data_IF_115086071345
#
_entry.id   IF_115086071345
#
_cell.length_a   1.000
_cell.length_b   1.000
_cell.length_c   1.000
_cell.angle_alpha   90.00
_cell.angle_beta   90.00
_cell.angle_gamma   90.00
#
_symmetry.space_group_name_H-M   'P 1'
#
loop_
_entity.id
_entity.type
_entity.pdbx_description
1 polymer ?
#
# COMPACT_ATOMS: atom_id res chain seq x y z
N UNK A 1 29.53 -39.88 -3.26
CA UNK A 1 28.80 -39.16 -2.45
C UNK A 1 29.19 -37.64 -3.01
N UNK A 2 28.30 -36.69 -3.51
CA UNK A 2 28.58 -35.44 -4.41
C UNK A 2 28.47 -34.54 -3.03
N UNK A 3 28.46 -33.45 -3.55
CA UNK A 3 28.55 -31.96 -2.68
C UNK A 3 27.24 -31.53 -2.22
N UNK A 4 26.49 -31.88 -3.17
CA UNK A 4 24.58 -31.83 -3.03
C UNK A 4 24.13 -32.71 -2.24
N UNK A 5 24.67 -33.65 -2.30
CA UNK A 5 23.72 -34.85 -1.24
C UNK A 5 23.96 -34.40 0.36
N UNK A 6 25.81 -34.20 0.07
CA UNK A 6 25.67 -33.66 1.57
C UNK A 6 25.12 -32.19 2.11
N UNK A 7 24.55 -31.23 1.36
CA UNK A 7 23.79 -30.24 1.69
C UNK A 7 22.13 -30.11 2.04
N UNK A 8 21.92 -31.39 1.31
CA UNK A 8 20.60 -31.82 1.28
C UNK A 8 20.70 -32.71 2.53
N UNK A 9 21.46 -33.51 3.33
CA UNK A 9 21.61 -34.16 4.74
C UNK A 9 21.23 -33.54 5.57
N UNK A 10 22.04 -32.39 5.15
CA UNK A 10 22.27 -31.22 6.41
C UNK A 10 21.01 -30.55 6.56
N UNK A 11 20.46 -30.42 5.06
CA UNK A 11 19.12 -29.83 5.66
C UNK A 11 17.92 -30.60 6.12
N UNK A 12 18.01 -31.80 6.28
CA UNK A 12 17.10 -33.07 6.11
C UNK A 12 17.55 -33.06 7.63
N UNK A 13 18.24 -33.31 8.65
CA UNK A 13 19.10 -33.29 9.74
C UNK A 13 18.25 -32.29 10.75
N UNK A 14 18.75 -30.94 9.80
CA UNK A 14 18.44 -29.51 10.37
C UNK A 14 16.63 -29.15 10.78
N UNK A 15 15.97 -30.06 9.91
CA UNK A 15 14.64 -29.65 9.83
C UNK A 15 13.85 -30.96 10.73
N UNK A 16 15.02 -32.40 10.70
CA UNK A 16 14.22 -33.03 12.04
C UNK A 16 14.49 -32.41 13.67
N UNK A 17 15.62 -32.09 13.64
CA UNK A 17 15.92 -31.63 15.33
C UNK A 17 14.78 -30.12 14.99
N UNK A 18 14.22 -29.05 14.48
CA UNK A 18 13.48 -28.51 14.22
C UNK A 18 12.23 -29.03 14.99
N UNK A 19 11.74 -30.37 14.31
CA UNK A 19 10.72 -30.53 14.63
C UNK A 19 10.40 -31.42 15.79
N UNK A 20 11.78 -32.18 16.20
CA UNK A 20 12.12 -32.22 17.26
C UNK A 20 12.33 -31.62 18.82
N UNK A 21 12.22 -30.47 18.71
CA UNK A 21 12.40 -29.40 19.22
C UNK A 21 11.03 -28.79 19.34
N UNK A 22 10.54 -28.24 18.28
CA UNK A 22 9.02 -28.51 18.65
C UNK A 22 8.37 -29.35 19.42
N UNK A 23 8.56 -31.04 19.04
CA UNK A 23 7.87 -32.07 19.79
C UNK A 23 7.77 -31.48 21.24
N UNK A 24 9.66 -31.28 21.86
CA UNK A 24 9.27 -30.97 23.02
C UNK A 24 8.88 -29.75 23.83
N UNK A 25 8.51 -28.51 22.76
CA UNK A 25 8.24 -27.48 23.13
C UNK A 25 6.92 -27.57 23.25
N UNK A 26 5.91 -28.18 22.52
CA UNK A 26 4.45 -28.33 22.11
C UNK A 26 3.37 -28.21 23.35
N UNK A 27 3.70 -29.27 24.76
CA UNK A 27 3.40 -29.30 25.90
C UNK A 27 3.59 -27.96 26.76
N UNK A 28 4.43 -27.45 26.59
CA UNK A 28 4.86 -25.92 27.44
C UNK A 28 3.72 -24.93 27.04
N UNK A 29 3.89 -25.15 25.28
CA UNK A 29 3.19 -23.82 24.70
C UNK A 29 1.86 -24.18 24.82
N UNK A 30 1.27 -25.26 24.43
CA UNK A 30 -0.31 -26.02 25.16
C UNK A 30 -0.73 -25.14 26.65
N UNK A 31 0.05 -25.36 27.84
CA UNK A 31 -0.44 -25.07 28.88
C UNK A 31 -0.51 -23.66 28.98
N UNK A 32 0.79 -22.80 28.42
CA UNK A 32 0.88 -21.64 28.48
C UNK A 32 -0.68 -20.94 27.56
N UNK A 33 -0.93 -21.52 26.86
CA UNK A 33 -2.32 -20.98 25.91
C UNK A 33 -3.69 -21.30 27.02
N UNK A 34 -2.99 -22.38 27.40
CA UNK A 34 -4.66 -22.43 28.17
C UNK A 34 -4.75 -21.57 29.34
N UNK A 35 -3.68 -21.11 30.04
CA UNK A 35 -3.60 -20.25 31.34
C UNK A 35 -3.74 -19.15 30.43
N UNK A 36 -3.35 -18.41 29.09
CA UNK A 36 -3.75 -17.40 28.65
C UNK A 36 -5.38 -17.14 28.47
N UNK A 37 -5.96 -18.14 27.84
CA UNK A 37 -7.29 -18.44 27.43
C UNK A 37 -8.01 -18.14 28.75
N UNK A 38 -7.67 -18.61 29.65
CA UNK A 38 -8.39 -18.56 31.25
C UNK A 38 -8.34 -17.19 31.95
N UNK A 39 -7.10 -16.95 31.69
CA UNK A 39 -7.38 -15.27 32.15
C UNK A 39 -7.74 -14.37 31.02
N UNK A 40 -7.92 -14.33 29.97
CA UNK A 40 -9.07 -13.74 29.04
C UNK A 40 -10.30 -13.79 29.33
N UNK A 41 -10.86 -15.25 29.59
CA UNK A 41 -11.90 -15.56 30.05
C UNK A 41 -12.41 -14.44 31.26
N UNK A 42 -11.37 -14.61 32.32
CA UNK A 42 -12.15 -14.10 33.53
C UNK A 42 -12.19 -12.52 33.67
N UNK A 43 -10.89 -12.01 32.89
CA UNK A 43 -11.19 -10.60 32.26
C UNK A 43 -12.13 -10.00 31.70
N UNK A 44 -12.84 -10.78 31.02
CA UNK A 44 -13.62 -10.72 30.21
C UNK A 44 -15.09 -10.89 30.67
N UNK A 45 -15.19 -11.55 32.02
CA UNK A 45 -16.34 -11.90 32.78
C UNK A 45 -16.51 -10.81 33.65
N UNK A 46 -15.31 -9.69 34.22
CA UNK A 46 -15.18 -9.30 34.97
C UNK A 46 -15.79 -7.61 34.50
N UNK A 47 -15.43 -7.33 32.76
CA UNK A 47 -15.31 -6.36 32.52
C UNK A 47 -16.46 -6.13 31.24
N UNK A 48 -17.05 -7.74 31.20
CA UNK A 48 -18.43 -7.77 30.46
C UNK A 48 -19.51 -6.63 31.10
N UNK A 49 -19.71 -7.22 32.26
CA UNK A 49 -21.01 -6.33 33.26
C UNK A 49 -20.31 -4.87 33.27
N UNK A 50 -19.22 -4.00 33.33
CA UNK A 50 -18.92 -2.57 33.44
C UNK A 50 -19.28 -1.94 31.97
N UNK A 51 -18.77 -2.36 30.75
CA UNK A 51 -18.88 -2.21 29.38
C UNK A 51 -20.76 -1.92 28.78
N UNK A 52 -21.06 -3.15 29.32
CA UNK A 52 -22.61 -3.12 29.33
C UNK A 52 -23.34 -2.21 29.83
N UNK A 53 -23.05 -1.74 31.08
CA UNK A 53 -23.12 -0.61 32.15
C UNK A 53 -23.11 0.53 31.39
N UNK A 54 -21.65 1.04 31.11
CA UNK A 54 -20.92 1.92 30.81
C UNK A 54 -21.66 2.45 28.78
N UNK A 55 -21.70 1.70 27.92
CA UNK A 55 -22.88 1.23 26.94
C UNK A 55 -24.14 1.66 27.17
N UNK A 56 -25.09 1.06 27.82
CA UNK A 56 -26.24 1.50 28.57
C UNK A 56 -26.41 2.98 28.94
N UNK A 57 -25.16 3.67 29.81
CA UNK A 57 -25.59 4.80 30.38
C UNK A 57 -25.06 5.78 29.21
N UNK A 58 -24.03 5.78 27.78
CA UNK A 58 -23.79 6.23 27.17
C UNK A 58 -24.95 6.89 25.82
N UNK A 59 -25.83 5.24 25.71
CA UNK A 59 -26.78 5.47 25.00
C UNK A 59 -28.31 6.13 25.60
N UNK A 60 -28.17 6.38 27.39
CA UNK A 60 -29.05 6.42 27.64
C UNK A 60 -28.59 8.74 27.89
N UNK A 61 -27.73 8.75 27.95
CA UNK A 61 -26.96 10.36 27.58
C UNK A 61 -27.33 10.53 26.40
N UNK A 62 -27.08 9.88 25.25
CA UNK A 62 -27.08 10.23 23.60
C UNK A 62 -28.81 10.61 23.57
N UNK A 63 -30.03 9.72 24.16
CA UNK A 63 -31.03 9.84 24.15
C UNK A 63 -31.48 11.14 24.89
N UNK A 64 -31.13 11.63 25.63
CA UNK A 64 -31.36 12.75 26.70
C UNK A 64 -30.88 14.00 25.97
N UNK A 65 -29.30 13.78 25.66
CA UNK A 65 -29.07 14.81 24.51
C UNK A 65 -30.10 15.12 23.30
N UNK A 66 -30.35 14.06 22.68
CA UNK A 66 -31.11 14.03 21.70
C UNK A 66 -32.35 14.83 22.00
N UNK A 67 -32.91 14.43 22.77
CA UNK A 67 -34.59 14.70 23.26
C UNK A 67 -34.71 16.18 23.57
N UNK A 68 -33.85 16.60 24.61
CA UNK A 68 -33.48 17.73 24.85
C UNK A 68 -33.17 18.79 23.91
N UNK A 69 -32.18 19.12 22.77
CA UNK A 69 -31.82 19.83 21.67
C UNK A 69 -31.94 19.54 20.32
N UNK A 70 -32.09 18.07 20.20
CA UNK A 70 -31.93 17.85 18.47
C UNK A 70 -33.20 18.07 18.27
N UNK A 71 -34.65 16.95 19.63
CA UNK A 71 -35.97 16.96 19.17
C UNK A 71 -36.56 18.46 18.63
N UNK A 72 -36.47 18.84 19.56
CA UNK A 72 -36.94 20.21 19.70
C UNK A 72 -36.92 21.27 18.29
N UNK A 73 -35.84 21.00 18.11
CA UNK A 73 -35.57 21.86 16.81
C UNK A 73 -35.98 21.34 15.45
N UNK A 74 -35.78 20.04 15.76
CA UNK A 74 -36.64 19.05 14.30
C UNK A 74 -38.15 19.43 13.93
N UNK A 75 -38.69 19.54 15.35
CA UNK A 75 -39.88 20.06 15.58
C UNK A 75 -40.37 21.38 15.15
N UNK A 76 -39.28 21.74 15.80
CA UNK A 76 -39.58 23.59 14.60
C UNK A 76 -39.48 23.78 13.40
N UNK A 77 -38.65 22.56 13.00
CA UNK A 77 -38.30 23.15 11.50
C UNK A 77 -39.48 21.96 10.53
N UNK A 78 -40.17 21.49 11.17
CA UNK A 78 -40.81 20.28 10.48
C UNK A 78 -42.37 20.85 10.49
N UNK A 79 -42.54 22.19 11.23
CA UNK A 79 -43.75 22.85 10.87
C UNK A 79 -43.65 23.88 10.22
N UNK A 80 -42.72 23.95 9.30
CA UNK A 80 -42.25 25.07 8.32
C UNK A 80 -42.11 24.55 7.25
N UNK A 81 -42.26 22.87 7.11
CA UNK A 81 -42.16 21.61 6.02
C UNK A 81 -43.29 21.41 5.40
N UNK A 82 -43.31 21.65 3.91
CA UNK A 82 -44.54 21.32 3.21
C UNK A 82 -45.07 19.44 3.45
N UNK A 83 -45.83 19.40 3.84
CA UNK A 83 -46.27 17.80 4.09
C UNK A 83 -46.08 16.76 3.34
N UNK A 84 -45.86 16.92 2.12
CA UNK A 84 -45.52 15.99 0.86
C UNK A 84 -43.80 16.07 0.81
N UNK A 85 -43.25 16.96 1.35
CA UNK A 85 -41.51 16.72 1.27
C UNK A 85 -41.17 16.12 3.06
N UNK A 86 -41.95 16.05 4.19
CA UNK A 86 -42.43 15.32 5.24
C UNK A 86 -42.36 14.08 4.51
N UNK A 87 -43.64 13.81 4.49
CA UNK A 87 -43.45 12.12 3.82
C UNK A 87 -42.55 11.36 2.95
N UNK A 88 -42.28 11.83 1.63
CA UNK A 88 -40.89 12.05 1.17
C UNK A 88 -39.87 11.59 2.01
N UNK A 89 -39.31 12.66 2.95
CA UNK A 89 -38.67 12.10 4.17
C UNK A 89 -38.88 11.30 4.73
N UNK A 90 -39.67 10.96 4.92
CA UNK A 90 -40.39 9.63 6.30
C UNK A 90 -39.57 8.53 5.18
N UNK A 91 -40.45 8.89 4.08
CA UNK A 91 -40.13 7.46 3.26
C UNK A 91 -38.68 6.98 3.11
N UNK A 92 -37.97 8.29 2.28
CA UNK A 92 -36.50 7.76 2.63
C UNK A 92 -35.44 7.55 3.96
N UNK A 93 -36.06 7.98 4.46
CA UNK A 93 -35.44 7.11 5.82
C UNK A 93 -36.03 5.61 6.06
N UNK A 94 -37.18 5.50 5.68
CA UNK A 94 -37.63 4.48 5.85
C UNK A 94 -36.82 3.33 5.09
N UNK A 95 -36.77 3.35 3.51
CA UNK A 95 -36.33 2.80 2.68
C UNK A 95 -34.69 2.66 2.81
N UNK A 96 -33.71 3.38 3.35
CA UNK A 96 -32.73 3.50 4.04
C UNK A 96 -32.34 2.65 4.76
N UNK A 97 -33.16 2.81 6.27
CA UNK A 97 -32.98 2.23 7.03
C UNK A 97 -33.32 0.26 6.56
N UNK A 98 -34.05 -0.04 5.81
CA UNK A 98 -34.35 -1.36 5.33
C UNK A 98 -33.38 -1.75 4.32
N UNK A 99 -32.55 -1.23 3.23
CA UNK A 99 -31.11 -1.05 2.87
C UNK A 99 -29.73 -1.35 3.73
N UNK A 100 -29.95 -0.75 4.37
CA UNK A 100 -28.68 -0.99 6.12
C UNK A 100 -29.50 -2.28 6.57
N UNK A 101 -30.02 -2.54 6.78
CA UNK A 101 -30.35 -3.93 7.00
C UNK A 101 -30.44 -4.98 6.43
N UNK A 102 -30.81 -5.14 4.89
CA UNK A 102 -30.25 -6.02 4.15
C UNK A 102 -28.69 -6.24 3.84
N UNK A 103 -27.98 -4.80 3.73
CA UNK A 103 -26.64 -5.38 4.16
C UNK A 103 -26.06 -5.51 4.88
N UNK A 104 -25.90 -5.54 6.10
CA UNK A 104 -26.11 -5.73 7.33
C UNK A 104 -25.92 -7.59 7.11
N UNK A 105 -27.67 -8.14 6.91
CA UNK A 105 -27.71 -9.20 6.61
C UNK A 105 -26.93 -10.38 5.66
N UNK A 106 -26.52 -9.11 4.67
CA UNK A 106 -25.67 -9.84 3.45
C UNK A 106 -24.14 -9.81 3.57
N UNK A 107 -23.84 -9.19 4.53
CA UNK A 107 -22.39 -8.99 5.33
C UNK A 107 -21.92 -9.45 6.38
N UNK A 108 -22.96 -9.98 7.05
CA UNK A 108 -22.78 -11.02 8.42
C UNK A 108 -22.03 -12.40 7.88
N UNK A 109 -22.48 -12.83 7.16
CA UNK A 109 -21.53 -14.03 6.74
C UNK A 109 -20.18 -13.93 6.42
N UNK A 110 -20.07 -12.73 5.40
CA UNK A 110 -18.88 -12.22 4.70
C UNK A 110 -17.87 -11.61 6.05
N UNK A 111 -18.16 -11.42 7.26
CA UNK A 111 -18.28 -11.37 8.54
C UNK A 111 -17.48 -12.32 9.70
N UNK A 112 -17.99 -12.88 9.13
CA UNK A 112 -18.42 -14.42 10.00
C UNK A 112 -16.92 -14.98 9.70
N UNK A 113 -16.73 -15.44 8.05
CA UNK A 113 -16.04 -15.60 7.82
C UNK A 113 -14.33 -14.92 7.56
N UNK A 114 -14.21 -13.44 7.28
CA UNK A 114 -13.20 -12.97 7.61
C UNK A 114 -12.54 -13.36 9.11
N UNK A 115 -13.68 -13.24 10.28
CA UNK A 115 -13.27 -13.61 11.45
C UNK A 115 -12.53 -14.90 11.37
N UNK A 116 -13.06 -15.80 10.99
CA UNK A 116 -12.91 -17.47 11.04
C UNK A 116 -11.46 -17.41 10.25
N UNK A 117 -11.28 -16.44 9.01
CA UNK A 117 -9.91 -16.30 8.27
C UNK A 117 -8.46 -15.09 9.21
N UNK A 118 -9.13 -14.45 10.28
CA UNK A 118 -8.81 -13.75 10.81
C UNK A 118 -7.85 -14.78 12.45
N UNK A 119 -8.32 -15.45 12.55
CA UNK A 119 -8.40 -16.32 14.18
C UNK A 119 -6.76 -16.93 14.15
N UNK A 120 -6.06 -17.68 13.13
CA UNK A 120 -4.85 -18.28 13.35
C UNK A 120 -3.80 -16.70 13.31
N UNK A 121 -3.95 -15.68 12.65
CA UNK A 121 -3.51 -14.19 12.65
C UNK A 121 -3.56 -13.95 14.09
N UNK A 122 -4.81 -13.71 14.92
CA UNK A 122 -5.02 -13.53 15.98
C UNK A 122 -3.67 -14.31 16.92
N UNK A 123 -4.49 -15.72 16.99
CA UNK A 123 -3.19 -17.00 17.44
C UNK A 123 -1.79 -16.46 17.28
N UNK A 124 -1.37 -15.88 16.27
CA UNK A 124 0.19 -15.50 16.13
C UNK A 124 0.54 -14.70 16.88
N UNK A 125 -0.52 -13.18 15.96
CA UNK A 125 -0.53 -11.74 17.33
C UNK A 125 -0.60 -12.41 18.70
N UNK A 126 -1.10 -13.20 19.34
CA UNK A 126 -1.24 -13.72 20.78
C UNK A 126 0.23 -14.38 21.76
N UNK A 127 0.28 -15.61 20.82
CA UNK A 127 1.83 -15.59 21.13
C UNK A 127 2.68 -15.19 20.89
N UNK A 128 2.94 -13.98 20.07
CA UNK A 128 3.70 -12.97 19.95
C UNK A 128 3.94 -12.16 21.16
N UNK A 129 2.18 -11.30 21.50
CA UNK A 129 2.65 -10.89 22.65
C UNK A 129 2.40 -11.09 24.28
N UNK A 130 2.08 -13.03 24.52
CA UNK A 130 1.93 -13.55 25.13
C UNK A 130 4.24 -13.67 25.72
N UNK A 131 4.91 -13.69 24.10
CA UNK A 131 6.04 -13.67 24.52
C UNK A 131 6.52 -12.00 24.87
N UNK A 132 5.85 -11.14 24.42
CA UNK A 132 6.52 -9.92 24.67
C UNK A 132 5.85 -9.54 26.20
N UNK A 133 4.87 -9.72 26.90
CA UNK A 133 4.73 -9.66 28.17
C UNK A 133 5.35 -10.74 28.78
N UNK A 134 5.77 -11.32 28.65
CA UNK A 134 6.99 -12.14 29.55
C UNK A 134 8.31 -11.99 29.25
N UNK A 135 8.76 -11.26 28.58
CA UNK A 135 9.39 -10.02 28.36
C UNK A 135 9.59 -9.11 29.47
N UNK A 136 8.50 -8.06 29.42
CA UNK A 136 8.00 -7.17 30.03
C UNK A 136 8.21 -7.60 31.61
N UNK A 137 7.65 -8.63 32.01
CA UNK A 137 7.55 -9.73 32.91
C UNK A 137 9.37 -9.74 33.51
N UNK A 138 9.78 -10.51 32.81
CA UNK A 138 11.34 -10.49 33.30
C UNK A 138 12.48 -9.44 32.88
N UNK A 139 12.10 -8.06 33.25
CA UNK A 139 13.24 -7.35 33.40
C UNK A 139 13.64 -6.97 32.00
N UNK A 140 12.89 -6.70 30.86
CA UNK A 140 13.91 -6.32 29.63
C UNK A 140 13.17 -4.62 29.63
N UNK A 141 14.87 -3.66 29.84
CA UNK A 141 14.56 -2.50 29.58
C UNK A 141 13.99 -1.90 28.65
N UNK A 142 13.54 -0.92 28.42
CA UNK A 142 12.71 -0.11 27.23
C UNK A 142 13.67 0.08 26.42
N UNK A 143 14.57 0.33 26.63
CA UNK A 143 16.24 0.27 25.45
C UNK A 143 16.34 -0.81 24.41
N UNK A 144 16.27 -1.53 24.78
CA UNK A 144 16.13 -2.83 24.27
C UNK A 144 15.05 -3.24 23.23
N UNK A 145 13.85 -3.34 24.04
CA UNK A 145 12.44 -3.40 23.39
C UNK A 145 12.91 -1.97 22.11
N UNK A 146 13.20 -0.88 21.95
CA UNK A 146 13.18 0.49 21.40
C UNK A 146 14.28 0.31 20.05
N UNK A 147 15.62 -0.33 20.87
CA UNK A 147 16.50 -0.98 20.03
C UNK A 147 16.32 -2.36 18.54
N UNK A 148 15.61 -2.84 19.19
CA UNK A 148 14.71 -3.79 18.15
C UNK A 148 13.49 -3.60 17.17
N UNK A 149 13.00 -2.83 17.79
CA UNK A 149 11.75 -2.32 16.76
C UNK A 149 12.54 -1.42 15.31
N UNK A 150 13.54 -0.48 16.49
CA UNK A 150 14.37 0.53 15.12
C UNK A 150 14.91 -0.38 14.17
N UNK A 151 15.57 -1.51 14.45
CA UNK A 151 16.68 -2.66 13.67
C UNK A 151 15.48 -2.97 12.55
N UNK A 152 14.01 -3.44 13.00
CA UNK A 152 13.28 -4.09 12.23
C UNK A 152 12.49 -2.84 11.06
N UNK A 153 12.24 -1.55 11.70
CA UNK A 153 11.42 -0.98 11.37
C UNK A 153 12.75 -0.52 9.93
N UNK A 154 14.26 -0.76 10.24
CA UNK A 154 15.07 -0.77 8.96
C UNK A 154 15.01 -1.80 7.91
N UNK A 155 14.47 -2.96 8.47
CA UNK A 155 14.45 -3.79 7.35
C UNK A 155 12.97 -3.98 6.48
N UNK A 156 12.05 -3.64 7.22
CA UNK A 156 10.57 -3.11 6.70
C UNK A 156 10.81 -2.48 5.93
N UNK A 157 11.15 -1.04 5.81
CA UNK A 157 11.23 0.24 5.17
C UNK A 157 12.25 -0.36 3.45
N UNK A 158 13.17 -0.75 3.73
CA UNK A 158 14.04 -1.43 2.53
C UNK A 158 13.25 -2.56 1.65
N UNK A 159 12.49 -4.03 2.40
CA UNK A 159 11.19 -4.72 1.45
C UNK A 159 10.04 -3.79 0.98
N UNK A 160 9.73 -2.53 1.19
CA UNK A 160 8.59 -1.66 0.68
C UNK A 160 9.62 -0.70 -0.37
N UNK A 161 10.54 -0.31 -0.01
CA UNK A 161 11.19 0.55 -1.09
C UNK A 161 11.23 -0.33 -2.48
N UNK A 162 11.80 -1.31 -2.27
CA UNK A 162 12.24 -2.64 -3.14
C UNK A 162 10.53 -3.02 -4.08
N UNK A 163 9.49 -3.35 -3.53
CA UNK A 163 8.56 -3.24 -4.23
C UNK A 163 8.04 -2.14 -4.92
N UNK A 164 7.76 -0.88 -4.83
CA UNK A 164 7.68 0.32 -5.11
C UNK A 164 8.73 1.19 -6.60
N UNK A 165 9.86 0.47 -5.95
CA UNK A 165 10.60 0.19 -7.54
C UNK A 165 10.48 -0.79 -8.74
N UNK A 166 9.57 -1.93 -8.17
CA UNK A 166 9.52 -3.02 -9.34
C UNK A 166 8.17 -1.96 -10.03
N UNK A 167 7.38 -2.00 -9.32
CA UNK A 167 5.91 -1.29 -9.58
C UNK A 167 6.74 -0.43 -10.80
N UNK A 168 7.28 0.88 -10.23
CA UNK A 168 7.08 1.96 -10.71
C UNK A 168 8.37 1.79 -12.50
N UNK A 169 9.22 0.66 -12.30
CA UNK A 169 10.02 0.12 -13.22
C UNK A 169 9.08 -0.61 -14.39
N UNK A 170 7.82 -1.32 -13.74
CA UNK A 170 6.61 -1.87 -14.90
C UNK A 170 5.80 -1.10 -15.27
N UNK A 171 5.96 0.14 -14.98
CA UNK A 171 4.60 0.99 -15.55
C UNK A 171 5.46 1.94 -16.47
N UNK A 172 6.84 2.43 -15.94
CA UNK A 172 7.89 3.16 -17.38
C UNK A 172 8.17 2.01 -18.51
N UNK A 173 8.60 0.33 -18.40
CA UNK A 173 8.98 0.32 -19.20
C UNK A 173 7.30 -0.47 -20.34
N UNK A 174 6.20 -0.21 -19.77
CA UNK A 174 4.73 -0.10 -20.56
C UNK A 174 4.86 1.36 -20.87
N UNK A 175 4.97 2.19 -20.36
CA UNK A 175 4.73 3.66 -20.74
C UNK A 175 5.56 3.99 -21.97
N UNK A 176 6.83 3.10 -22.04
CA UNK A 176 7.96 3.47 -23.09
C UNK A 176 7.57 2.28 -23.91
N UNK A 177 7.10 1.09 -24.01
CA UNK A 177 6.86 0.43 -25.62
C UNK A 177 5.47 0.84 -26.08
N UNK A 178 4.57 1.47 -25.37
CA UNK A 178 3.23 2.18 -25.48
C UNK A 178 3.52 3.60 -26.53
N UNK A 179 4.78 4.66 -26.12
CA UNK A 179 5.26 5.50 -26.40
C UNK A 179 5.93 4.88 -28.07
N UNK A 180 6.82 3.96 -27.81
CA UNK A 180 7.91 3.83 -28.98
C UNK A 180 6.98 2.81 -30.19
N UNK A 181 5.74 2.36 -30.14
CA UNK A 181 4.94 1.99 -30.58
C UNK A 181 4.04 2.52 -31.38
N UNK A 182 3.61 3.63 -30.62
CA UNK A 182 3.03 5.22 -31.25
C UNK A 182 4.27 5.83 -32.15
N UNK A 183 5.47 6.30 -31.78
CA UNK A 183 6.48 6.60 -32.33
C UNK A 183 6.44 6.02 -33.94
N UNK A 184 6.56 4.28 -33.75
CA UNK A 184 6.54 4.06 -35.34
C UNK A 184 5.10 3.78 -35.86
N UNK A 185 4.49 4.36 -35.63
CA UNK A 185 3.14 4.52 -35.96
C UNK A 185 2.95 6.13 -36.59
N UNK A 186 3.78 7.17 -36.19
CA UNK A 186 3.24 8.63 -36.05
C UNK A 186 4.22 9.46 -37.63
N UNK A 187 5.45 8.53 -37.61
CA UNK A 187 6.51 8.98 -38.39
C UNK A 187 6.69 7.35 -39.23
N UNK A 188 5.36 7.16 -40.47
CA UNK A 188 5.74 6.41 -41.06
C UNK A 188 6.23 7.23 -42.41
N UNK A 189 7.22 6.32 -43.12
CA UNK A 189 7.81 6.69 -44.35
C UNK A 189 6.98 7.27 -45.46
N UNK A 190 6.01 7.43 -45.39
CA UNK A 190 5.13 8.13 -46.57
C UNK A 190 4.67 9.98 -46.48
N UNK A 191 5.64 10.66 -45.47
CA UNK A 191 5.47 11.58 -44.71
C UNK A 191 6.79 12.25 -45.19
N UNK A 192 7.53 11.85 -45.81
CA UNK A 192 8.75 12.17 -47.09
C UNK A 192 8.11 12.19 -48.38
N UNK A 193 7.89 13.26 -49.28
CA UNK A 193 7.37 13.33 -50.48
C UNK A 193 8.72 12.62 -51.03
N UNK A 194 7.96 11.57 -52.34
CA UNK A 194 9.07 10.83 -53.22
C UNK A 194 9.28 12.33 -53.84
N UNK A 195 10.67 12.73 -54.01
CA UNK A 195 10.74 13.96 -55.60
C UNK A 195 10.28 13.60 -56.61
N UNK A 196 8.98 14.59 -57.14
CA UNK A 196 8.29 14.47 -58.49
C UNK A 196 9.67 14.50 -59.58
N UNK A 197 9.04 13.21 -60.70
CA UNK A 197 9.56 13.05 -61.71
C UNK A 197 9.27 14.07 -62.59
N UNK A 198 9.85 15.68 -62.67
CA UNK A 198 10.17 15.81 -64.32
C UNK A 198 10.52 17.33 -64.10
N UNK A 199 11.81 17.29 -64.87
CA UNK A 199 11.91 18.43 -65.60
C UNK A 199 12.66 19.76 -64.93
N UNK A 200 13.98 19.90 -65.11
CA UNK A 200 15.47 20.99 -65.97
C UNK A 200 15.63 21.68 -64.45
N UNK A 201 16.79 21.58 -63.89
CA UNK A 201 17.97 22.46 -64.18
C UNK A 201 18.83 22.56 -62.90
N UNK A 202 20.04 22.68 -62.96
CA UNK A 202 21.14 23.14 -61.90
C UNK A 202 21.97 22.15 -61.32
N UNK A 203 22.08 20.17 -62.43
CA UNK A 203 23.28 19.76 -60.95
C UNK A 203 24.66 20.46 -61.42
N UNK A 204 24.23 21.93 -61.04
CA UNK A 204 26.21 22.62 -61.89
C UNK A 204 26.65 23.50 -60.37
N UNK A 205 25.65 23.49 -59.08
CA UNK A 205 26.25 24.28 -57.89
C UNK A 205 26.36 23.70 -56.77
N UNK A 206 26.60 22.22 -56.79
CA UNK A 206 27.34 21.21 -55.91
C UNK A 206 28.69 21.49 -56.19
N UNK A 207 29.21 22.16 -57.11
CA UNK A 207 31.10 21.92 -57.02
C UNK A 207 31.32 23.41 -56.32
N UNK A 208 30.27 24.48 -56.06
CA UNK A 208 31.12 25.36 -55.83
C UNK A 208 31.03 25.85 -54.45
N UNK A 209 30.34 25.35 -53.60
CA UNK A 209 30.04 25.24 -52.01
C UNK A 209 32.22 24.56 -51.52
N UNK A 210 31.87 23.42 -51.40
CA UNK A 210 33.26 22.60 -51.24
C UNK A 210 34.55 23.52 -51.76
N UNK A 211 34.51 24.70 -52.23
CA UNK A 211 35.72 25.27 -53.18
C UNK A 211 35.71 26.50 -52.13
N UNK A 212 34.47 27.08 -52.21
CA UNK A 212 34.41 28.13 -51.31
C UNK A 212 34.85 28.34 -49.76
N UNK A 213 34.63 26.94 -49.16
CA UNK A 213 34.94 26.73 -47.78
C UNK A 213 36.64 26.31 -47.56
N UNK A 214 37.09 25.57 -48.59
CA UNK A 214 38.53 25.48 -48.82
C UNK A 214 39.33 26.96 -48.85
N UNK A 215 38.86 28.08 -49.44
CA UNK A 215 39.52 29.34 -50.19
C UNK A 215 39.68 30.03 -48.37
N UNK A 216 38.15 30.35 -47.69
CA UNK A 216 37.72 30.46 -46.53
C UNK A 216 39.08 30.13 -45.44
N UNK A 217 39.44 28.79 -45.41
CA UNK A 217 40.48 28.40 -44.63
C UNK A 217 41.97 28.88 -44.85
N UNK A 218 42.15 29.15 -46.16
CA UNK A 218 43.31 29.38 -46.59
C UNK A 218 43.77 30.98 -46.45
N UNK A 219 42.58 31.97 -46.09
CA UNK A 219 42.51 33.50 -45.62
C UNK A 219 42.79 33.21 -44.63
N UNK A 220 42.42 32.71 -43.36
CA UNK A 220 42.41 31.92 -41.78
C UNK A 220 43.81 32.13 -41.23
N UNK A 221 44.65 31.46 -42.49
CA UNK A 221 45.86 31.29 -42.35
C UNK A 221 47.14 32.23 -41.98
N UNK A 222 47.17 32.89 -42.75
CA UNK A 222 47.83 34.67 -42.80
C UNK A 222 47.61 35.45 -41.92
N UNK A 223 47.75 35.56 -40.50
CA UNK A 223 47.90 36.80 -39.67
C UNK A 223 49.49 37.13 -39.80
N UNK A 224 50.03 38.18 -40.09
CA UNK A 224 50.96 38.86 -39.39
C UNK A 224 51.15 39.21 -37.99
N UNK A 225 52.54 38.94 -37.27
CA UNK A 225 52.55 39.82 -36.16
C UNK A 225 52.79 40.89 -36.27
N UNK A 226 51.94 41.44 -34.56
CA UNK A 226 52.70 42.38 -33.86
C UNK A 226 53.50 43.65 -33.66
N UNK A 227 53.14 44.08 -32.33
CA UNK A 227 54.30 45.72 -31.95
C UNK A 227 52.59 47.07 -31.92
N UNK A 228 52.72 47.42 -31.09
CA UNK A 228 52.85 47.94 -29.23
C UNK A 228 51.89 48.78 -28.73
N UNK A 229 52.13 49.37 -27.44
CA UNK A 229 51.49 50.51 -27.19
C UNK A 229 51.33 51.61 -27.26
N UNK A 230 50.90 52.60 -26.79
CA UNK A 230 50.70 53.62 -25.83
C UNK A 230 49.09 54.09 -25.82
#
# INVERSE_FOLDING_TARGET
MTRKDSVHLAAESARDTVKHAAEVVAPYAATAREAAVHYATEANERLAPKVSYATAEAARQARTAYDCHLHPRMKAARAHVPPNVDRAATMAVHHTRRAARQAADYTQPRLESALAAAQPVAEEAASRSTAALAALRGQVSAKEVQKLVRRNERRACTGRALKWVAVVGAVAAGAYMAWRWWDQQSNPDWLVEPPAATELSREREQASFDDELAAKERESGSGPADENPM
#
